data_IF_465914506684
#
_entry.id   IF_465914506684
#
_cell.length_a   1.000
_cell.length_b   1.000
_cell.length_c   1.000
_cell.angle_alpha   90.00
_cell.angle_beta   90.00
_cell.angle_gamma   90.00
#
_symmetry.space_group_name_H-M   'P 1'
#
loop_
_entity.id
_entity.type
_entity.pdbx_description
1 polymer ?
#
# COMPACT_ATOMS: atom_id res chain seq x y z
N UNK A 1 0.59 13.11 -5.93
CA UNK A 1 0.84 12.32 -6.90
C UNK A 1 0.44 11.87 -7.81
N UNK A 2 0.12 11.89 -9.39
CA UNK A 2 -0.93 11.94 -9.92
C UNK A 2 -0.60 12.85 -11.24
N UNK A 3 -1.80 12.54 -12.22
CA UNK A 3 -1.67 13.04 -13.07
C UNK A 3 -2.04 14.62 -13.21
N UNK A 4 -1.34 15.38 -13.61
CA UNK A 4 -1.38 17.02 -13.24
C UNK A 4 -1.47 17.59 -14.79
N UNK A 5 -2.68 18.56 -15.19
CA UNK A 5 -2.58 19.67 -16.13
C UNK A 5 -2.34 20.61 -15.34
N UNK A 6 -1.59 21.84 -15.93
CA UNK A 6 -0.69 22.67 -15.91
C UNK A 6 -1.60 24.28 -16.33
N UNK A 7 -1.91 24.09 -17.50
CA UNK A 7 -3.43 24.88 -18.02
C UNK A 7 -4.22 23.72 -18.66
N UNK A 8 -5.52 24.86 -18.77
CA UNK A 8 -6.50 23.81 -19.58
C UNK A 8 -5.93 23.87 -21.40
N UNK A 9 -6.04 22.66 -21.87
CA UNK A 9 -5.63 22.45 -23.28
C UNK A 9 -4.28 21.64 -23.36
N UNK A 10 -3.89 21.56 -22.15
CA UNK A 10 -2.77 20.85 -22.10
C UNK A 10 -2.56 19.26 -21.94
N UNK A 11 -2.00 18.50 -22.43
CA UNK A 11 -1.71 17.10 -22.36
C UNK A 11 -0.84 16.54 -21.24
N UNK A 12 -2.00 15.61 -20.47
CA UNK A 12 -1.61 14.87 -19.35
C UNK A 12 -0.34 14.55 -19.14
N UNK A 13 0.18 15.16 -18.18
CA UNK A 13 1.67 14.20 -17.74
C UNK A 13 1.62 13.85 -16.87
N UNK A 14 2.56 12.22 -16.94
CA UNK A 14 2.17 10.89 -15.93
C UNK A 14 3.61 10.75 -14.98
N UNK A 15 3.84 12.00 -13.79
CA UNK A 15 5.04 11.52 -13.51
C UNK A 15 5.23 10.69 -12.58
N UNK A 16 4.12 10.12 -11.96
CA UNK A 16 4.45 8.86 -10.99
C UNK A 16 4.43 7.64 -11.83
N UNK A 17 4.04 7.41 -13.00
CA UNK A 17 4.17 6.37 -13.92
C UNK A 17 5.73 6.54 -14.67
N UNK A 18 6.46 7.49 -15.08
CA UNK A 18 7.39 7.81 -15.22
C UNK A 18 8.60 7.16 -14.49
N UNK A 19 8.27 7.53 -12.86
CA UNK A 19 9.29 7.42 -11.94
C UNK A 19 9.20 5.90 -11.56
N UNK A 20 8.12 5.25 -11.59
CA UNK A 20 7.94 3.66 -10.89
C UNK A 20 8.92 3.09 -12.56
N UNK A 21 8.38 3.56 -13.59
CA UNK A 21 9.10 2.71 -14.71
C UNK A 21 10.63 3.03 -15.03
N UNK A 22 10.65 4.27 -14.26
CA UNK A 22 12.94 4.28 -14.37
C UNK A 22 12.81 3.15 -13.06
N UNK A 23 12.22 2.75 -11.62
CA UNK A 23 12.80 2.74 -10.96
C UNK A 23 12.99 0.79 -11.35
N UNK A 24 11.89 0.60 -12.28
CA UNK A 24 12.09 -1.10 -12.66
C UNK A 24 13.01 -1.32 -13.70
N UNK A 25 13.56 -0.14 -14.45
CA UNK A 25 14.38 -0.32 -15.04
C UNK A 25 15.92 0.01 -14.81
N UNK A 26 15.94 0.26 -13.31
CA UNK A 26 17.13 0.50 -12.74
C UNK A 26 17.43 -1.15 -11.97
N UNK A 27 16.16 -1.33 -11.46
CA UNK A 27 16.37 -2.66 -10.56
C UNK A 27 16.51 -3.75 -11.49
N UNK A 28 15.91 -3.58 -13.18
CA UNK A 28 16.32 -4.89 -14.07
C UNK A 28 17.81 -4.71 -14.15
N UNK A 29 18.58 -3.61 -14.84
CA UNK A 29 19.44 -3.12 -15.10
C UNK A 29 21.25 -3.57 -14.09
N UNK A 30 20.47 -4.29 -12.35
CA UNK A 30 21.12 -4.68 -11.65
C UNK A 30 20.44 -6.03 -10.97
N UNK A 31 20.17 -6.80 -11.99
CA UNK A 31 19.85 -8.26 -12.49
C UNK A 31 18.20 -8.78 -11.35
N UNK A 32 17.47 -7.75 -10.97
CA UNK A 32 16.66 -7.97 -10.02
C UNK A 32 15.74 -8.73 -10.91
N UNK A 33 15.06 -9.48 -10.83
CA UNK A 33 14.17 -10.63 -11.05
C UNK A 33 12.25 -9.98 -10.78
N UNK A 34 12.60 -9.69 -9.61
CA UNK A 34 11.06 -8.91 -9.06
C UNK A 34 11.63 -7.55 -8.51
N UNK A 35 10.28 -6.85 -8.59
CA UNK A 35 9.93 -5.11 -8.13
C UNK A 35 8.45 -5.13 -7.20
N UNK A 36 8.97 -4.80 -6.04
CA UNK A 36 7.94 -5.12 -5.20
C UNK A 36 7.14 -3.27 -4.78
N UNK A 37 6.37 -3.26 -5.28
CA UNK A 37 5.28 -2.55 -5.04
C UNK A 37 4.77 -2.16 -4.21
N UNK A 38 4.65 -2.75 -3.08
CA UNK A 38 4.40 -2.49 -1.25
C UNK A 38 2.98 -3.07 -1.53
N UNK A 39 2.43 -2.22 -0.17
CA UNK A 39 1.28 -2.87 -0.18
C UNK A 39 -0.10 -2.23 -0.75
N UNK A 40 -1.40 -2.83 -1.00
CA UNK A 40 -2.27 -2.76 -1.45
C UNK A 40 -2.90 -2.90 -0.64
N UNK A 41 -4.61 -1.92 -1.08
CA UNK A 41 -5.80 -2.51 -0.35
C UNK A 41 -5.78 -4.25 -0.01
N UNK A 42 -6.88 -5.08 0.68
CA UNK A 42 -6.93 -6.21 0.70
C UNK A 42 -8.17 -6.43 -0.51
N UNK A 43 -7.87 -7.75 -1.04
CA UNK A 43 -8.40 -8.34 -1.94
C UNK A 43 -10.23 -7.93 -1.98
N UNK A 44 -11.14 -7.37 -2.89
CA UNK A 44 -12.08 -7.39 -2.67
C UNK A 44 -12.61 -5.91 -1.92
N UNK A 45 -11.55 -5.53 -1.27
CA UNK A 45 -12.15 -4.35 -0.57
C UNK A 45 -13.09 -3.04 -1.08
N UNK A 46 -13.13 -3.11 -1.98
CA UNK A 46 -14.22 -2.02 -3.25
C UNK A 46 -13.47 -0.26 -3.25
N UNK A 47 -14.21 0.04 -3.99
CA UNK A 47 -13.81 1.60 -4.03
C UNK A 47 -13.91 2.47 -2.75
N UNK A 48 -14.60 2.30 -1.63
CA UNK A 48 -15.06 3.24 -0.24
C UNK A 48 -13.29 2.59 0.52
N UNK A 49 -12.67 1.67 0.33
CA UNK A 49 -11.10 1.81 1.25
C UNK A 49 -10.17 2.85 1.00
N UNK A 50 -9.60 3.06 1.79
CA UNK A 50 -8.96 4.37 2.43
C UNK A 50 -7.83 4.18 0.89
N UNK A 51 -7.29 3.11 0.49
CA UNK A 51 -6.35 2.85 -0.25
C UNK A 51 -6.78 2.53 -2.03
N UNK A 52 -7.83 2.20 -2.48
CA UNK A 52 -8.36 2.09 -3.78
C UNK A 52 -7.89 2.74 -4.84
N UNK A 53 -7.52 4.07 -4.69
CA UNK A 53 -6.67 4.70 -5.45
C UNK A 53 -5.69 3.72 -5.74
N UNK A 54 -4.90 4.06 -4.64
CA UNK A 54 -3.12 3.38 -4.63
C UNK A 54 -3.15 2.28 -5.36
N UNK A 55 -3.94 1.21 -4.84
CA UNK A 55 -4.37 0.02 -5.20
C UNK A 55 -4.04 -0.20 -7.34
N UNK A 56 -5.71 0.43 -7.27
CA UNK A 56 -5.77 0.89 -8.66
C UNK A 56 -4.20 1.03 -9.53
N UNK A 57 -3.52 2.31 -9.05
CA UNK A 57 -2.56 2.77 -9.54
C UNK A 57 -1.46 1.58 -9.60
N UNK A 58 -1.17 1.00 -8.84
CA UNK A 58 -0.44 -0.46 -8.55
C UNK A 58 -0.57 -1.52 -9.61
N UNK A 59 -2.04 -1.16 -9.58
CA UNK A 59 -2.27 -2.45 -10.82
C UNK A 59 -2.33 -2.42 -12.31
N UNK A 60 -2.31 -1.34 -12.74
CA UNK A 60 -1.69 -0.45 -14.00
C UNK A 60 -0.64 -1.60 -14.71
N UNK A 61 0.21 -1.90 -13.63
CA UNK A 61 1.79 -2.50 -13.84
C UNK A 61 2.11 -3.82 -13.79
N UNK A 62 0.68 -4.81 -14.13
CA UNK A 62 0.81 -5.75 -14.60
C UNK A 62 1.05 -6.69 -13.49
N UNK A 63 1.12 -6.43 -11.57
CA UNK A 63 2.09 -6.96 -10.83
C UNK A 63 1.14 -8.31 -10.26
N UNK A 64 1.48 -9.18 -9.64
CA UNK A 64 0.46 -9.94 -8.85
C UNK A 64 -0.10 -9.75 -7.59
N UNK A 65 -0.70 -10.16 -6.92
CA UNK A 65 -1.31 -9.76 -5.35
C UNK A 65 -0.58 -10.74 -4.34
N UNK A 66 -0.33 -10.38 -3.61
CA UNK A 66 0.33 -11.30 -2.66
C UNK A 66 -0.27 -11.02 -1.52
N UNK A 67 -0.56 -12.17 -0.35
CA UNK A 67 -1.09 -12.29 0.58
C UNK A 67 -0.11 -12.68 1.44
N UNK A 68 0.54 -12.17 2.75
CA UNK A 68 1.22 -12.34 3.34
C UNK A 68 0.48 -12.96 4.53
N UNK A 69 1.09 -14.09 5.51
CA UNK A 69 0.66 -14.67 6.77
C UNK A 69 0.23 -13.57 8.01
N UNK A 70 0.70 -12.18 7.48
CA UNK A 70 0.34 -11.31 8.57
C UNK A 70 1.78 -10.83 9.56
N UNK A 71 1.27 -10.49 11.01
CA UNK A 71 2.15 -10.25 11.55
C UNK A 71 1.70 -11.70 12.90
N UNK A 72 2.62 -12.04 13.79
CA UNK A 72 2.49 -12.48 15.11
C UNK A 72 2.90 -12.30 16.00
N UNK A 73 2.72 -12.22 17.48
CA UNK A 73 2.38 -11.72 19.03
C UNK A 73 3.38 -12.75 19.34
N UNK A 74 4.16 -13.10 19.79
CA UNK A 74 5.53 -13.91 20.76
C UNK A 74 4.69 -13.67 21.92
N UNK A 75 3.62 -13.84 23.04
CA UNK A 75 3.17 -13.57 24.60
C UNK A 75 4.31 -13.98 25.16
N UNK A 76 4.77 -12.94 25.71
CA UNK A 76 6.11 -13.31 27.07
C UNK A 76 5.81 -13.37 28.35
N UNK A 77 4.38 -12.51 28.41
CA UNK A 77 3.78 -12.01 29.80
C UNK A 77 2.41 -12.08 29.34
N UNK A 78 1.19 -12.80 30.10
CA UNK A 78 -0.09 -12.92 29.66
C UNK A 78 -1.07 -11.68 30.32
N UNK A 79 -0.61 -11.47 31.37
CA UNK A 79 -1.00 -10.08 32.32
C UNK A 79 -0.71 -9.08 31.13
N UNK A 80 0.28 -8.34 31.22
CA UNK A 80 0.87 -7.23 30.17
C UNK A 80 -0.09 -6.92 28.79
N UNK A 81 0.14 -8.37 28.20
CA UNK A 81 -0.48 -8.49 27.08
C UNK A 81 -1.96 -8.37 27.04
N UNK A 82 -2.79 -9.15 27.95
CA UNK A 82 -4.13 -8.41 28.19
C UNK A 82 -4.37 -7.16 28.80
N UNK A 83 -3.62 -6.44 29.59
CA UNK A 83 -3.36 -4.99 29.75
C UNK A 83 -3.61 -3.98 28.31
N UNK A 84 -2.39 -4.44 27.57
CA UNK A 84 -2.56 -3.86 25.93
C UNK A 84 -3.76 -3.63 25.44
N UNK A 85 -4.21 -5.25 25.19
CA UNK A 85 -5.55 -4.95 24.47
C UNK A 85 -6.24 -4.69 24.81
N UNK A 86 -6.63 -4.22 26.60
CA UNK A 86 -8.02 -3.76 26.91
C UNK A 86 -7.81 -2.13 26.61
N UNK A 87 -6.59 -1.35 26.66
CA UNK A 87 -6.06 -0.61 26.51
C UNK A 87 -6.41 0.08 25.09
N UNK A 88 -6.14 -0.79 24.66
CA UNK A 88 -6.47 -0.65 22.40
C UNK A 88 -8.28 -0.66 22.69
N UNK A 89 -8.69 -1.39 23.12
CA UNK A 89 -10.31 -1.21 22.96
C UNK A 89 -10.81 -0.02 23.67
N UNK A 90 -10.55 -0.16 24.77
CA UNK A 90 -10.96 1.60 25.11
C UNK A 90 -10.82 2.44 24.09
N UNK A 91 -9.38 2.63 23.63
CA UNK A 91 -9.01 3.66 22.45
C UNK A 91 -9.96 3.69 21.78
N UNK A 92 -10.23 2.68 20.59
CA UNK A 92 -11.23 2.27 19.92
C UNK A 92 -12.48 3.12 20.16
N UNK A 93 -13.46 2.59 21.19
CA UNK A 93 -14.29 3.34 21.35
C UNK A 93 -14.82 4.72 21.86
N UNK A 94 -13.32 5.16 22.19
CA UNK A 94 -13.20 6.88 22.33
C UNK A 94 -13.09 7.74 21.05
N UNK A 95 -12.63 6.58 19.76
CA UNK A 95 -12.35 7.04 18.63
C UNK A 95 -12.88 7.10 17.54
N UNK A 96 -14.67 6.49 18.37
CA UNK A 96 -16.15 6.54 17.31
C UNK A 96 -17.14 7.77 17.98
#
# INVERSE_FOLDING_TARGET
>A
AGSIREAKGETKRFPSYAAQWQMMRTAREMGTKTHDLWGVAPEGAGPKHRWYGYSLFKKGFDGRFVSWAGSWDLVIDGLLYRLRDATMAVRRMSRR
#
